data_IF_788994125346
#
_entry.id   IF_788994125346
#
_cell.length_a   1.000
_cell.length_b   1.000
_cell.length_c   1.000
_cell.angle_alpha   90.00
_cell.angle_beta   90.00
_cell.angle_gamma   90.00
#
_symmetry.space_group_name_H-M   'P 1'
#
loop_
_entity.id
_entity.type
_entity.pdbx_description
1 polymer ?
#
# COMPACT_ATOMS: atom_id res chain seq x y z
N UNK A 1 22.55 34.72 24.93
CA UNK A 1 22.66 34.49 24.05
C UNK A 1 22.34 32.97 23.84
N UNK A 2 21.13 32.23 23.28
CA UNK A 2 20.90 30.95 23.34
C UNK A 2 21.69 30.38 22.27
N UNK A 3 22.08 29.18 21.96
CA UNK A 3 22.48 28.44 20.87
C UNK A 3 21.66 27.10 20.81
N UNK A 4 20.73 27.57 19.95
CA UNK A 4 19.65 26.58 19.44
C UNK A 4 20.56 25.30 18.64
N UNK A 5 20.86 24.37 19.42
CA UNK A 5 21.16 22.91 18.75
C UNK A 5 20.14 22.71 17.73
N UNK A 6 19.95 22.36 16.41
CA UNK A 6 18.99 21.63 15.73
C UNK A 6 19.33 20.02 15.65
N UNK A 7 18.55 19.42 16.93
CA UNK A 7 18.34 18.55 16.44
C UNK A 7 17.92 17.74 15.97
N UNK A 8 18.27 17.34 14.48
CA UNK A 8 17.59 16.63 13.34
C UNK A 8 17.33 14.92 13.94
N UNK A 9 16.18 14.50 14.24
CA UNK A 9 15.98 12.97 14.43
C UNK A 9 15.25 12.45 13.17
N UNK A 10 16.04 11.65 12.62
CA UNK A 10 15.89 10.23 11.57
C UNK A 10 15.50 10.68 10.34
N UNK A 11 16.25 10.41 9.38
CA UNK A 11 16.69 10.59 7.95
C UNK A 11 16.09 8.95 7.28
N UNK A 12 14.89 8.63 7.49
CA UNK A 12 14.34 7.38 7.57
C UNK A 12 15.06 6.68 5.75
N UNK A 13 16.39 5.64 6.11
CA UNK A 13 16.47 4.83 4.69
C UNK A 13 15.84 4.06 4.52
N UNK A 14 14.85 3.62 4.94
CA UNK A 14 13.41 2.75 4.10
C UNK A 14 12.44 3.51 3.31
N UNK A 15 12.60 4.98 3.80
CA UNK A 15 11.53 5.20 2.48
C UNK A 15 11.27 5.21 1.19
N UNK A 16 13.32 4.88 0.84
CA UNK A 16 13.85 4.93 -0.41
C UNK A 16 13.45 3.29 -0.80
N UNK A 17 13.18 2.18 -0.10
CA UNK A 17 13.18 0.80 -0.50
C UNK A 17 11.67 0.91 -0.68
N UNK A 18 10.51 1.25 0.02
CA UNK A 18 9.35 1.05 -0.22
C UNK A 18 9.12 1.64 -1.53
N UNK A 19 9.56 3.00 -1.59
CA UNK A 19 9.22 3.54 -3.19
C UNK A 19 10.08 2.77 -4.26
N UNK A 20 11.14 2.07 -4.32
CA UNK A 20 11.66 1.56 -5.25
C UNK A 20 11.44 -0.15 -5.57
N UNK A 21 10.34 -0.54 -4.67
CA UNK A 21 10.04 -1.99 -4.58
C UNK A 21 8.29 -1.33 -5.43
N UNK A 22 8.04 -0.43 -4.81
CA UNK A 22 6.59 0.35 -5.77
C UNK A 22 6.84 0.92 -7.28
N UNK A 23 7.57 1.21 -7.40
CA UNK A 23 8.50 1.45 -8.99
C UNK A 23 8.67 0.58 -9.81
N UNK A 24 9.30 -0.68 -9.09
CA UNK A 24 9.71 -1.42 -9.97
C UNK A 24 8.31 -2.43 -10.04
N UNK A 25 7.06 -2.66 -9.04
CA UNK A 25 5.92 -3.10 -9.68
C UNK A 25 5.18 -2.56 -10.41
N UNK A 26 5.07 -1.05 -10.37
CA UNK A 26 4.51 -0.37 -11.52
C UNK A 26 5.37 -0.62 -12.82
N UNK A 27 6.64 -1.02 -13.16
CA UNK A 27 7.19 -1.49 -14.03
C UNK A 27 6.88 -2.44 -15.05
N UNK A 28 6.41 -3.92 -13.80
CA UNK A 28 6.79 -5.04 -14.54
C UNK A 28 5.07 -5.39 -14.71
N UNK A 29 3.98 -4.42 -14.40
CA UNK A 29 2.48 -4.34 -14.77
C UNK A 29 2.50 -3.59 -15.87
N UNK A 30 2.99 -3.02 -16.27
CA UNK A 30 3.36 -1.93 -17.96
C UNK A 30 4.29 -2.82 -19.25
N UNK A 31 4.63 -4.01 -18.98
CA UNK A 31 5.29 -5.02 -19.83
C UNK A 31 4.23 -5.76 -20.85
N UNK A 32 3.09 -5.94 -21.07
CA UNK A 32 2.91 -6.89 -21.36
C UNK A 32 0.89 -6.30 -22.02
N UNK A 33 0.41 -5.55 -21.19
CA UNK A 33 -1.16 -5.40 -21.41
C UNK A 33 -1.48 -4.27 -21.59
N UNK A 34 -2.58 -3.90 -22.46
CA UNK A 34 -3.65 -2.62 -23.05
C UNK A 34 -3.44 -2.06 -21.09
N UNK A 35 -3.07 -0.95 -20.70
CA UNK A 35 -2.81 0.41 -19.64
C UNK A 35 -3.73 -0.04 -19.02
N UNK A 36 -3.75 -0.87 -18.15
CA UNK A 36 -4.65 -0.33 -17.15
C UNK A 36 -3.86 0.52 -16.22
N UNK A 37 -5.05 1.47 -15.95
CA UNK A 37 -4.35 2.33 -15.20
C UNK A 37 -4.09 2.10 -13.77
N UNK A 38 -2.69 1.92 -13.40
CA UNK A 38 -2.45 1.88 -12.11
C UNK A 38 -2.19 2.74 -11.35
N UNK A 39 -2.42 3.06 -9.67
CA UNK A 39 -2.11 3.81 -9.47
C UNK A 39 -1.48 3.58 -7.82
N UNK A 40 -0.80 4.30 -6.77
CA UNK A 40 0.27 4.16 -5.66
C UNK A 40 -0.61 4.69 -4.56
N UNK A 41 -1.92 4.07 -4.24
CA UNK A 41 -2.53 5.02 -2.91
C UNK A 41 -1.51 5.55 -1.86
N UNK A 42 -1.89 6.74 -1.23
CA UNK A 42 -0.91 7.24 -0.23
C UNK A 42 -1.01 6.53 1.32
N UNK A 43 0.24 6.03 2.14
CA UNK A 43 -0.13 5.40 3.39
C UNK A 43 1.02 6.21 4.37
N UNK A 44 0.47 6.55 5.70
CA UNK A 44 1.15 6.52 6.58
C UNK A 44 1.74 5.36 7.15
N UNK A 45 3.02 5.02 7.67
CA UNK A 45 3.60 4.12 8.31
C UNK A 45 3.92 4.32 9.45
N UNK A 46 3.25 3.63 10.92
CA UNK A 46 4.59 4.30 12.14
C UNK A 46 4.55 3.05 13.05
N UNK A 47 5.41 2.87 13.66
CA UNK A 47 6.10 2.02 14.49
C UNK A 47 6.17 1.99 15.78
N UNK A 48 5.23 1.07 16.57
CA UNK A 48 5.43 0.72 17.96
C UNK A 48 6.13 -0.16 18.57
N UNK A 49 6.33 -0.05 20.26
CA UNK A 49 7.15 -1.16 20.14
C UNK A 49 6.32 -2.80 19.92
N UNK A 50 5.50 -3.13 20.04
CA UNK A 50 4.92 -4.57 19.78
C UNK A 50 3.94 -4.13 18.43
N UNK A 51 3.99 -3.31 17.17
CA UNK A 51 3.50 -3.39 16.10
C UNK A 51 3.52 -2.30 15.30
N UNK A 52 3.38 -2.49 13.69
CA UNK A 52 3.61 -1.52 12.99
C UNK A 52 1.89 -1.20 12.79
N UNK A 53 1.74 0.26 11.70
CA UNK A 53 0.26 0.61 11.84
C UNK A 53 0.29 1.59 10.45
N UNK A 54 -0.26 0.74 9.66
CA UNK A 54 -0.64 1.62 7.97
C UNK A 54 -2.03 2.07 7.95
N UNK A 55 -1.72 3.40 7.84
CA UNK A 55 -3.27 4.15 7.64
C UNK A 55 -2.91 4.58 5.62
N UNK A 56 -4.12 4.57 5.11
CA UNK A 56 -4.18 4.19 3.62
C UNK A 56 -5.21 5.19 3.32
N UNK A 57 -5.03 5.57 2.25
CA UNK A 57 -5.78 6.54 1.72
C UNK A 57 -6.67 5.92 0.18
N UNK A 58 -7.67 5.38 0.93
CA UNK A 58 -8.51 4.14 -0.28
C UNK A 58 -9.82 5.09 -0.24
N UNK A 59 -10.60 5.79 -1.22
CA UNK A 59 -12.09 6.98 -1.08
C UNK A 59 -12.39 6.08 -2.09
N UNK A 60 -13.30 5.32 -1.85
CA UNK A 60 -15.03 4.71 -2.55
C UNK A 60 -14.74 3.38 -2.69
N UNK A 61 -13.71 2.83 -2.09
CA UNK A 61 -13.56 1.33 -2.33
C UNK A 61 -14.25 0.70 -1.29
N UNK A 62 -15.02 -0.66 -2.04
CA UNK A 62 -15.67 -1.32 -0.99
C UNK A 62 -14.58 -2.55 0.10
N UNK A 63 -14.64 -2.71 1.25
CA UNK A 63 -13.82 -3.55 1.69
C UNK A 63 -13.39 -5.33 1.08
N UNK A 64 -14.30 -5.72 -0.01
CA UNK A 64 -14.17 -6.74 -0.66
C UNK A 64 -13.96 -6.54 -2.01
N UNK A 65 -13.24 -5.07 -2.06
CA UNK A 65 -12.13 -4.88 -3.32
C UNK A 65 -10.76 -4.41 -2.59
N UNK A 66 -10.54 -4.68 -2.02
CA UNK A 66 -9.33 -4.56 -1.07
C UNK A 66 -8.66 -6.31 -0.90
N UNK A 67 -7.54 -6.61 -1.47
CA UNK A 67 -6.91 -7.65 -0.62
C UNK A 67 -5.58 -7.63 -0.65
N UNK A 68 -5.44 -8.60 1.33
CA UNK A 68 -3.78 -8.18 2.10
C UNK A 68 -3.47 -9.47 2.04
N UNK A 69 -2.17 -9.60 1.47
CA UNK A 69 -1.62 -11.01 0.95
C UNK A 69 -0.44 -10.84 1.93
N UNK A 70 0.30 -11.47 2.35
CA UNK A 70 1.92 -12.04 2.97
C UNK A 70 2.67 -12.74 1.78
N UNK A 71 3.57 -11.88 0.76
CA UNK A 71 4.57 -12.69 -0.08
C UNK A 71 5.64 -13.44 1.00
N UNK A 72 6.00 -13.32 2.04
CA UNK A 72 6.49 -14.09 2.98
C UNK A 72 6.88 -13.36 4.78
N UNK A 73 7.63 -13.57 5.47
CA UNK A 73 7.30 -13.71 6.82
C UNK A 73 7.61 -12.11 7.45
N UNK A 74 8.22 -10.83 6.26
CA UNK A 74 8.45 -9.18 6.17
C UNK A 74 7.57 -8.68 5.26
N UNK A 75 7.11 -9.49 4.79
CA UNK A 75 6.19 -8.09 3.59
C UNK A 75 4.98 -8.39 3.53
N UNK A 76 4.41 -7.64 3.62
CA UNK A 76 2.80 -7.51 3.14
C UNK A 76 2.25 -6.57 1.74
N UNK A 77 1.64 -7.34 1.16
CA UNK A 77 1.34 -6.28 -0.20
C UNK A 77 -0.50 -6.21 0.31
N UNK A 78 -0.77 -4.77 -0.20
CA UNK A 78 -2.23 -4.59 -0.39
C UNK A 78 -2.48 -4.16 -2.09
N UNK A 79 -3.47 -4.81 -2.01
CA UNK A 79 -4.15 -4.70 -3.71
C UNK A 79 -5.24 -4.22 -3.23
N UNK A 80 -5.41 -4.22 -4.99
CA UNK A 80 -7.58 -3.80 -4.90
C UNK A 80 -7.47 -3.19 -6.48
N UNK A 81 -9.31 -2.37 -6.92
CA UNK A 81 -9.20 -2.08 -7.93
C UNK A 81 -10.32 -0.53 -7.52
N UNK A 82 -9.98 0.72 -7.81
CA UNK A 82 -10.81 1.53 -7.78
C UNK A 82 -11.82 1.69 -9.25
N UNK A 83 -12.44 2.00 -9.53
CA UNK A 83 -13.15 2.38 -10.96
C UNK A 83 -14.29 4.27 -10.54
N UNK A 84 -14.45 4.72 -11.71
CA UNK A 84 -15.77 5.54 -11.77
C UNK A 84 -16.61 5.32 -12.07
N UNK A 85 -17.74 6.01 -10.82
CA UNK A 85 -18.98 5.28 -11.88
C UNK A 85 -19.67 6.03 -12.57
N UNK A 86 -18.87 6.88 -13.30
CA UNK A 86 -19.32 7.38 -14.88
C UNK A 86 -17.49 7.72 -15.83
N UNK A 87 -18.20 7.75 -17.29
CA UNK A 87 -17.19 7.07 -18.23
C UNK A 87 -16.85 8.93 -17.67
N UNK A 88 -15.63 8.72 -18.47
CA UNK A 88 -14.87 9.85 -18.78
C UNK A 88 -15.04 10.56 -20.41
N UNK A 89 -15.87 9.33 -21.16
CA UNK A 89 -15.71 8.97 -22.55
C UNK A 89 -17.04 9.38 -22.64
N UNK A 90 -17.39 10.40 -23.38
CA UNK A 90 -18.89 9.88 -23.69
C UNK A 90 -19.36 8.89 -24.60
N UNK A 91 -20.31 7.72 -24.90
CA UNK A 91 -20.91 6.96 -25.41
C UNK A 91 -21.42 7.69 -26.27
N UNK A 92 -21.65 6.86 -27.69
CA UNK A 92 -22.26 7.22 -28.94
C UNK A 92 -23.51 7.60 -28.66
N UNK A 93 -24.23 6.88 -27.84
CA UNK A 93 -25.55 7.22 -27.08
C UNK A 93 -25.70 8.46 -26.67
N UNK A 94 -24.40 9.20 -25.77
CA UNK A 94 -24.53 10.03 -25.03
C UNK A 94 -24.25 11.22 -25.60
N UNK A 95 -23.90 11.02 -26.75
CA UNK A 95 -23.28 12.14 -27.75
C UNK A 95 -24.59 12.77 -28.78
N UNK A 96 -25.29 11.48 -29.47
CA UNK A 96 -26.32 11.63 -29.60
C UNK A 96 -27.74 12.14 -29.11
N UNK A 97 -27.71 12.06 -28.13
CA UNK A 97 -28.89 12.22 -26.63
C UNK A 97 -28.57 13.60 -26.10
N UNK A 98 -27.01 14.18 -26.51
CA UNK A 98 -27.27 15.45 -25.81
C UNK A 98 -26.41 15.49 -24.38
N UNK A 99 -26.26 14.30 -23.75
CA UNK A 99 -26.26 13.87 -22.01
C UNK A 99 -24.77 13.40 -22.05
N UNK A 100 -24.00 14.01 -22.82
CA UNK A 100 -22.57 13.97 -22.51
C UNK A 100 -21.84 14.89 -21.79
N UNK A 101 -20.95 14.47 -21.00
CA UNK A 101 -20.48 15.51 -19.78
C UNK A 101 -19.22 15.92 -20.62
N UNK A 102 -18.89 17.65 -20.39
CA UNK A 102 -17.73 17.92 -21.00
C UNK A 102 -16.88 18.16 -19.25
N UNK A 103 -16.21 16.77 -19.49
CA UNK A 103 -14.84 17.25 -18.54
C UNK A 103 -13.95 18.55 -18.26
N UNK A 104 -13.99 19.34 -17.84
CA UNK A 104 -13.06 20.20 -17.12
C UNK A 104 -11.56 20.04 -16.67
N UNK A 105 -11.53 19.06 -15.96
CA UNK A 105 -10.57 18.41 -15.22
C UNK A 105 -10.83 16.77 -15.16
N UNK A 106 -9.67 16.13 -14.91
CA UNK A 106 -9.51 15.03 -13.79
C UNK A 106 -8.52 14.46 -13.11
N UNK A 107 -8.77 14.49 -11.87
CA UNK A 107 -7.44 14.98 -10.97
C UNK A 107 -7.57 12.95 -10.12
N UNK A 108 -8.66 12.55 -9.87
CA UNK A 108 -9.17 11.49 -9.30
C UNK A 108 -7.86 10.33 -10.15
N UNK A 109 -7.18 9.45 -8.79
CA UNK A 109 -6.33 8.43 -9.15
C UNK A 109 -7.68 7.10 -9.23
N UNK A 110 -7.80 6.53 -10.54
CA UNK A 110 -8.63 5.41 -10.52
C UNK A 110 -8.16 4.17 -11.03
N UNK A 111 -8.36 2.80 -10.82
CA UNK A 111 -7.85 1.79 -11.78
C UNK A 111 -7.19 0.44 -10.51
N UNK A 112 -6.49 -0.28 -10.83
CA UNK A 112 -5.80 -0.88 -9.97
C UNK A 112 -4.66 -0.39 -9.06
N UNK A 113 -4.70 -0.86 -8.16
CA UNK A 113 -3.31 -0.12 -7.21
C UNK A 113 -2.76 -2.10 -6.27
N UNK A 114 -1.53 -1.78 -5.92
CA UNK A 114 -0.62 -2.42 -5.02
C UNK A 114 -0.04 -1.70 -4.71
N UNK A 115 0.63 -1.58 -2.88
CA UNK A 115 1.71 -1.73 -2.09
C UNK A 115 2.15 -2.46 -1.64
N UNK A 116 3.87 -2.46 -1.73
CA UNK A 116 4.29 -3.66 -0.66
C UNK A 116 4.87 -2.68 0.10
N UNK A 117 4.90 -3.21 1.70
CA UNK A 117 5.65 -3.03 2.71
C UNK A 117 6.55 -4.27 3.54
N UNK A 118 7.83 -4.03 3.20
CA UNK A 118 8.29 -5.11 4.02
C UNK A 118 9.07 -4.45 5.45
N UNK A 119 8.80 -5.03 5.99
CA UNK A 119 9.17 -5.10 7.87
C UNK A 119 10.84 -5.21 8.02
N UNK A 120 11.34 -4.20 9.08
CA UNK A 120 12.71 -4.81 9.62
C UNK A 120 12.52 -6.28 10.53
N UNK A 121 11.73 -6.56 10.87
CA UNK A 121 11.88 -7.21 11.57
C UNK A 121 10.47 -8.31 11.41
N UNK A 122 10.20 -9.94 12.07
CA UNK A 122 9.48 -10.73 11.21
C UNK A 122 8.05 -10.20 12.01
N UNK A 123 6.73 -10.77 11.36
CA UNK A 123 5.25 -10.14 11.87
C UNK A 123 4.89 -11.38 12.04
N UNK A 124 3.76 -11.19 13.07
CA UNK A 124 3.00 -12.09 13.56
C UNK A 124 1.48 -11.91 12.41
N UNK A 125 1.92 -12.75 11.20
CA UNK A 125 0.91 -12.85 10.08
C UNK A 125 -0.86 -12.84 10.44
N UNK A 126 -1.01 -14.47 11.86
CA UNK A 126 -1.87 -14.76 11.93
C UNK A 126 -2.83 -13.62 13.11
N UNK A 127 -2.48 -13.05 13.33
CA UNK A 127 -3.08 -11.91 14.47
C UNK A 127 -2.91 -10.18 13.59
N UNK A 128 -2.77 -10.32 12.00
CA UNK A 128 -3.03 -8.80 11.84
C UNK A 128 -4.23 -8.54 11.81
N UNK A 129 -4.43 -7.08 11.75
CA UNK A 129 -6.01 -7.09 11.78
C UNK A 129 -6.62 -5.10 10.83
N UNK A 130 -7.51 -5.51 9.61
CA UNK A 130 -7.43 -4.74 8.89
C UNK A 130 -8.96 -4.25 9.42
N UNK A 131 -8.92 -2.81 9.15
CA UNK A 131 -10.60 -2.23 8.91
C UNK A 131 -10.51 -0.76 7.78
N UNK A 132 -11.51 -0.75 7.03
CA UNK A 132 -11.78 0.14 6.20
C UNK A 132 -12.69 0.61 6.33
N UNK A 133 -12.82 2.66 7.27
CA UNK A 133 -13.88 3.50 7.73
C UNK A 133 -13.59 4.51 6.93
N UNK A 134 -14.96 5.25 6.39
CA UNK A 134 -14.62 6.61 5.96
C UNK A 134 -13.41 6.50 4.90
N UNK A 135 -13.61 5.75 4.10
CA UNK A 135 -12.03 5.76 2.81
C UNK A 135 -10.61 5.84 3.01
N UNK A 136 -10.79 5.40 4.74
CA UNK A 136 -9.32 5.25 5.20
C UNK A 136 -8.90 3.43 5.41
N UNK A 137 -8.02 3.06 4.63
CA UNK A 137 -7.85 1.60 5.49
C UNK A 137 -6.74 1.84 6.54
N UNK A 138 -6.95 1.17 7.61
CA UNK A 138 -6.15 0.70 8.79
C UNK A 138 -5.62 -0.57 9.14
N UNK A 139 -4.33 -0.74 9.06
CA UNK A 139 -3.78 -1.93 9.19
C UNK A 139 -2.76 -2.03 10.62
N UNK A 140 -3.37 -2.81 11.36
CA UNK A 140 -2.49 -3.16 12.40
C UNK A 140 -1.62 -4.87 12.68
N UNK A 141 -0.12 -4.51 12.34
CA UNK A 141 0.48 -5.31 12.35
C UNK A 141 1.57 -5.69 13.38
N UNK A 142 1.23 -7.02 14.21
CA UNK A 142 1.98 -7.25 15.30
C UNK A 142 3.01 -7.83 15.19
N UNK A 143 4.69 -7.39 15.80
CA UNK A 143 5.62 -8.31 15.48
C UNK A 143 5.37 -9.40 15.69
N UNK A 144 6.05 -10.15 15.44
CA UNK A 144 6.44 -12.04 15.87
C UNK A 144 7.65 -12.07 16.89
N UNK A 145 6.68 -12.64 17.88
CA UNK A 145 7.70 -13.05 19.29
C UNK A 145 9.26 -13.71 18.34
N UNK A 146 9.89 -12.82 19.64
CA UNK A 146 11.41 -13.25 19.78
C UNK A 146 11.68 -14.67 19.04
N UNK A 147 12.52 -15.07 18.23
CA UNK A 147 12.85 -16.30 17.94
C UNK A 147 13.31 -16.97 19.18
N UNK A 148 13.14 -18.31 19.37
CA UNK A 148 13.73 -19.27 20.10
C UNK A 148 15.02 -19.65 19.82
N UNK A 149 16.08 -19.12 20.52
CA UNK A 149 17.36 -19.90 20.14
C UNK A 149 17.61 -21.61 19.73
N UNK A 150 17.56 -22.10 19.35
CA UNK A 150 17.77 -23.34 19.08
C UNK A 150 19.37 -23.28 18.97
N UNK A 151 19.79 -24.53 20.14
CA UNK A 151 21.26 -24.69 20.08
C UNK A 151 21.55 -25.73 18.83
N UNK A 152 22.48 -25.85 18.03
CA UNK A 152 23.10 -27.13 17.60
C UNK A 152 23.74 -27.63 17.92
N UNK A 153 23.60 -29.17 17.84
CA UNK A 153 25.04 -29.69 18.38
C UNK A 153 25.45 -30.35 16.80
N UNK A 154 26.79 -30.32 17.31
CA UNK A 154 27.60 -30.88 16.17
C UNK A 154 28.19 -32.44 16.34
N UNK A 155 27.45 -33.46 15.38
CA UNK A 155 28.08 -34.50 15.37
C UNK A 155 29.38 -34.92 14.30
N UNK A 156 29.87 -36.11 15.06
CA UNK A 156 31.32 -36.62 14.29
C UNK A 156 30.53 -37.26 13.47
N UNK A 157 31.54 -37.04 12.06
CA UNK A 157 31.63 -37.71 10.41
C UNK A 157 31.83 -38.96 10.54
#
# INVERSE_FOLDING_TARGET
>A
MSLATHFHPYRNEWGSLFRLLDDYNDHITTRGSKSIKSFSPRFDVREAKDAYYLDGELPGISQKEVDIEFTDQHTLVIKGTTQREYSTQPSEEEEKAGTAHKYWATERSVGEFSRTFTFPGRIDQDNVKAGLKNGILTVKIPKAPAPTSKKVTIEEE
#
